data_IF_412612065657
#
_entry.id   IF_412612065657
#
_cell.length_a   1.000
_cell.length_b   1.000
_cell.length_c   1.000
_cell.angle_alpha   90.00
_cell.angle_beta   90.00
_cell.angle_gamma   90.00
#
_symmetry.space_group_name_H-M   'P 1'
#
loop_
_entity.id
_entity.type
_entity.pdbx_description
1 polymer ?
#
# COMPACT_ATOMS: atom_id res chain seq x y z
N UNK A 1 -7.82 -2.48 4.71
CA UNK A 1 -6.57 -0.88 3.93
C UNK A 1 -7.05 -0.84 3.03
N UNK A 2 -7.35 1.04 3.08
CA UNK A 2 -7.64 2.01 2.20
C UNK A 2 -6.72 2.77 2.21
N UNK A 3 -6.48 3.50 1.13
CA UNK A 3 -5.36 4.44 0.94
C UNK A 3 -6.31 5.23 -0.71
N UNK A 4 -6.05 6.26 -0.97
CA UNK A 4 -6.29 7.59 -1.85
C UNK A 4 -5.63 8.67 -1.88
N UNK A 5 -4.60 9.11 -2.83
CA UNK A 5 -3.85 10.08 -3.06
C UNK A 5 -4.34 10.89 -3.93
N UNK A 6 -4.80 12.27 -3.28
CA UNK A 6 -5.20 12.92 -4.21
C UNK A 6 -4.47 14.11 -5.02
N UNK A 7 -4.12 14.26 -5.89
CA UNK A 7 -3.30 15.38 -6.72
C UNK A 7 -3.83 15.83 -7.60
N UNK A 8 -2.88 16.94 -8.10
CA UNK A 8 -3.46 17.96 -8.94
C UNK A 8 -4.13 17.79 -10.43
N UNK A 9 -3.61 16.32 -11.07
CA UNK A 9 -4.34 16.00 -12.30
C UNK A 9 -4.81 14.76 -12.06
N UNK A 10 -4.91 14.33 -10.47
CA UNK A 10 -5.90 13.44 -10.59
C UNK A 10 -6.25 12.37 -9.35
N UNK A 11 -6.95 11.34 -9.21
CA UNK A 11 -6.64 10.63 -7.93
C UNK A 11 -6.41 9.16 -7.81
N UNK A 12 -5.34 8.65 -7.54
CA UNK A 12 -5.17 7.28 -7.27
C UNK A 12 -5.44 6.48 -5.92
N UNK A 13 -6.08 5.33 -6.02
CA UNK A 13 -6.61 4.74 -5.00
C UNK A 13 -6.33 3.30 -5.16
N UNK A 14 -6.19 3.22 -3.69
CA UNK A 14 -5.41 1.47 -3.93
C UNK A 14 -6.56 0.98 -3.97
N UNK A 15 -6.83 -0.12 -5.05
CA UNK A 15 -7.80 -1.01 -5.26
C UNK A 15 -8.53 -1.82 -4.18
N UNK A 16 -10.05 -2.46 -3.89
CA UNK A 16 -10.08 -3.28 -2.91
C UNK A 16 -8.97 -4.54 -3.34
N UNK A 17 -9.17 -5.57 -2.38
CA UNK A 17 -9.05 -7.03 -2.50
C UNK A 17 -10.03 -7.37 -3.02
N UNK A 18 -9.60 -8.35 -4.79
CA UNK A 18 -10.30 -8.78 -5.54
C UNK A 18 -11.49 -10.32 -4.27
N UNK A 19 -12.23 -10.06 -4.27
CA UNK A 19 -13.00 -11.03 -3.75
C UNK A 19 -13.88 -11.45 -4.10
N UNK A 20 -14.60 -12.59 -4.39
CA UNK A 20 -15.98 -13.03 -4.80
C UNK A 20 -17.12 -12.25 -4.98
N UNK A 21 -17.98 -11.81 -5.42
CA UNK A 21 -19.27 -11.32 -5.24
C UNK A 21 -20.70 -12.19 -4.89
N UNK A 22 -20.91 -12.38 -4.20
CA UNK A 22 -21.93 -13.05 -3.52
C UNK A 22 -23.50 -12.78 -3.66
N UNK A 23 -24.13 -12.92 -4.58
CA UNK A 23 -25.09 -12.83 -4.98
C UNK A 23 -26.20 -14.22 -3.95
N UNK A 24 -26.94 -13.68 -3.02
CA UNK A 24 -28.12 -15.07 -2.92
C UNK A 24 -29.42 -13.87 -2.07
N UNK A 25 -30.46 -14.74 -1.70
CA UNK A 25 -31.71 -14.19 -1.76
C UNK A 25 -31.75 -12.96 -1.51
N UNK A 26 -31.54 -12.10 -3.12
CA UNK A 26 -32.16 -10.39 -2.70
C UNK A 26 -30.61 -9.54 -2.46
N UNK A 27 -29.86 -10.15 -1.77
CA UNK A 27 -28.72 -9.59 -1.68
C UNK A 27 -27.41 -9.63 -2.35
N UNK A 28 -26.55 -9.03 -2.93
CA UNK A 28 -25.30 -8.72 -2.98
C UNK A 28 -24.31 -8.36 -2.00
N UNK A 29 -23.07 -9.26 -2.43
CA UNK A 29 -21.90 -8.87 -1.21
C UNK A 29 -20.41 -9.50 -1.54
N UNK A 30 -19.39 -9.13 -0.87
CA UNK A 30 -18.49 -9.13 -1.10
C UNK A 30 -17.93 -9.48 0.19
N UNK A 31 -17.47 -10.45 0.02
CA UNK A 31 -16.55 -11.03 2.09
C UNK A 31 -15.52 -9.69 2.43
N UNK A 32 -15.39 -9.92 3.40
CA UNK A 32 -14.15 -8.32 3.76
C UNK A 32 -13.16 -9.35 4.48
N UNK A 33 -12.03 -9.59 4.15
CA UNK A 33 -10.75 -10.25 4.33
C UNK A 33 -10.94 -9.80 5.52
N UNK A 34 -10.35 -11.08 7.10
CA UNK A 34 -10.35 -11.12 8.07
C UNK A 34 -9.17 -10.33 8.40
N UNK A 35 -8.17 -10.11 7.74
CA UNK A 35 -6.97 -9.49 7.67
C UNK A 35 -6.26 -8.75 6.39
N UNK A 36 -5.16 -8.29 6.37
CA UNK A 36 -4.75 -7.53 5.35
C UNK A 36 -3.29 -8.62 4.83
N UNK A 37 -3.45 -9.65 5.46
CA UNK A 37 -1.86 -10.53 5.24
C UNK A 37 -1.87 -11.37 3.94
N UNK A 38 -3.08 -11.67 3.63
CA UNK A 38 -3.99 -12.85 2.14
C UNK A 38 -3.37 -11.66 1.18
N UNK A 39 -3.63 -10.34 0.97
CA UNK A 39 -3.52 -9.21 -0.14
C UNK A 39 -1.87 -9.11 -0.28
N UNK A 40 -1.19 -9.22 0.74
CA UNK A 40 0.54 -8.64 0.17
C UNK A 40 1.41 -9.96 0.11
N UNK A 41 0.90 -10.81 0.22
CA UNK A 41 2.01 -12.21 0.50
C UNK A 41 2.38 -12.08 -0.85
N UNK A 42 1.83 -12.11 -2.02
CA UNK A 42 2.69 -11.54 -3.47
C UNK A 42 3.43 -10.85 -3.60
N UNK A 43 3.33 -9.87 -2.84
CA UNK A 43 4.30 -8.15 -3.23
C UNK A 43 5.41 -8.53 -1.89
N UNK A 44 5.40 -9.16 -1.13
CA UNK A 44 6.48 -9.59 -0.56
C UNK A 44 7.48 -10.91 -1.32
N UNK A 45 7.04 -11.99 -2.18
CA UNK A 45 7.53 -12.80 -2.87
C UNK A 45 8.26 -11.44 -4.25
N UNK A 46 7.65 -11.35 -4.45
CA UNK A 46 7.80 -10.15 -5.31
C UNK A 46 9.51 -9.31 -4.97
N UNK A 47 8.81 -8.38 -3.82
CA UNK A 47 10.11 -7.71 -3.61
C UNK A 47 11.51 -8.31 -3.56
N UNK A 48 11.28 -9.57 -2.26
CA UNK A 48 12.20 -10.85 -1.90
C UNK A 48 12.92 -11.16 -3.53
N UNK A 49 12.11 -11.73 -4.37
CA UNK A 49 12.57 -12.30 -5.92
C UNK A 49 13.41 -10.73 -6.56
N UNK A 50 12.88 -9.76 -6.42
CA UNK A 50 13.46 -8.50 -7.09
C UNK A 50 14.83 -8.05 -6.65
N UNK A 51 14.64 -8.17 -5.14
CA UNK A 51 16.13 -8.15 -4.34
C UNK A 51 17.18 -9.18 -4.67
N UNK A 52 16.65 -10.22 -4.73
CA UNK A 52 17.91 -11.01 -5.52
C UNK A 52 18.04 -11.62 -6.59
N UNK A 53 17.52 -10.90 -7.60
CA UNK A 53 17.61 -10.45 -9.22
C UNK A 53 18.40 -9.47 -9.42
N UNK A 54 18.49 -8.58 -8.75
CA UNK A 54 19.56 -7.55 -8.35
C UNK A 54 20.81 -7.70 -8.06
N UNK A 55 20.88 -8.62 -6.73
CA UNK A 55 21.92 -9.34 -6.55
C UNK A 55 22.59 -10.50 -7.43
N UNK A 56 22.55 -10.71 -8.14
CA UNK A 56 22.46 -11.64 -9.41
C UNK A 56 22.59 -10.90 -10.69
N UNK A 57 22.82 -9.84 -10.85
CA UNK A 57 22.70 -9.10 -11.90
C UNK A 57 21.78 -8.98 -12.84
N UNK A 58 21.02 -9.65 -12.53
CA UNK A 58 19.23 -9.40 -13.64
C UNK A 58 18.53 -8.63 -13.97
N UNK A 59 18.93 -7.34 -13.17
CA UNK A 59 18.22 -6.02 -13.09
C UNK A 59 19.29 -5.37 -12.58
N UNK A 60 19.26 -3.74 -13.23
CA UNK A 60 19.99 -2.87 -12.93
C UNK A 60 19.22 -2.00 -11.84
N UNK A 61 17.94 -2.12 -11.58
CA UNK A 61 17.18 -1.74 -10.50
C UNK A 61 17.18 -2.17 -9.53
N UNK A 62 17.51 -1.54 -8.18
CA UNK A 62 17.65 -1.98 -7.19
C UNK A 62 15.75 -1.76 -6.50
N UNK A 63 16.09 -2.45 -5.82
CA UNK A 63 14.53 -2.57 -4.67
C UNK A 63 14.46 -1.34 -4.13
N UNK A 64 13.59 -1.23 -3.39
CA UNK A 64 13.23 -0.07 -2.14
C UNK A 64 14.45 -0.06 -1.20
N UNK A 65 15.12 0.89 -0.93
CA UNK A 65 16.06 0.93 0.02
C UNK A 65 15.65 1.60 1.68
N UNK A 66 16.99 2.09 2.19
CA UNK A 66 16.89 2.51 3.86
C UNK A 66 16.05 3.87 3.44
N UNK A 67 16.67 4.79 2.31
CA UNK A 67 15.64 5.89 2.25
C UNK A 67 14.29 5.76 1.80
N UNK A 68 14.09 4.85 0.64
CA UNK A 68 12.48 4.61 0.31
C UNK A 68 11.52 4.76 1.80
N UNK A 69 12.19 3.92 3.02
CA UNK A 69 11.76 3.85 4.50
C UNK A 69 11.88 4.65 5.11
N UNK A 70 12.88 5.65 5.12
CA UNK A 70 12.80 6.68 5.85
C UNK A 70 11.73 7.61 5.03
N UNK A 71 11.47 8.04 4.11
CA UNK A 71 10.08 8.89 3.78
C UNK A 71 8.83 8.08 4.33
N UNK A 72 9.11 7.12 4.00
CA UNK A 72 7.44 6.09 4.39
C UNK A 72 7.53 6.37 5.99
N UNK A 73 8.31 6.27 6.91
CA UNK A 73 8.53 7.13 8.08
C UNK A 73 7.85 8.02 8.54
N UNK A 74 8.41 9.03 7.54
CA UNK A 74 7.99 10.53 7.63
C UNK A 74 6.57 10.50 7.39
N UNK A 75 5.95 10.15 6.01
CA UNK A 75 4.69 10.03 5.80
C UNK A 75 3.47 9.53 6.83
N UNK A 76 4.27 8.34 7.79
CA UNK A 76 3.48 7.99 8.76
C UNK A 76 3.78 8.94 10.31
N UNK A 77 4.58 9.12 10.54
CA UNK A 77 4.79 10.20 11.24
C UNK A 77 3.71 11.47 11.37
N UNK A 78 3.47 11.83 9.93
CA UNK A 78 2.18 12.70 9.41
C UNK A 78 1.27 12.48 9.81
N UNK A 79 0.92 11.68 9.32
CA UNK A 79 -0.40 10.75 9.26
C UNK A 79 -0.66 10.48 10.85
N UNK A 80 0.37 9.97 11.91
CA UNK A 80 -0.29 10.04 13.10
C UNK A 80 -0.72 11.29 13.78
N UNK A 81 0.14 12.27 13.42
CA UNK A 81 0.06 13.93 14.03
C UNK A 81 -1.34 14.63 13.43
N UNK A 82 -1.56 14.14 11.88
CA UNK A 82 -2.95 14.44 11.56
C UNK A 82 -3.98 13.87 12.30
N UNK A 83 -4.09 12.65 12.57
CA UNK A 83 -4.96 11.92 13.10
C UNK A 83 -4.91 12.56 14.42
N UNK A 84 -4.22 13.00 15.60
CA UNK A 84 -4.51 13.32 16.55
C UNK A 84 -5.05 15.28 16.74
N UNK A 85 -4.10 15.54 15.54
CA UNK A 85 -4.96 17.13 15.46
C UNK A 85 -6.24 17.60 15.20
N UNK A 86 -6.47 16.18 14.34
CA UNK A 86 -7.44 16.46 13.37
C UNK A 86 -7.00 17.45 12.05
N UNK A 87 -5.95 18.03 11.70
CA UNK A 87 -5.76 18.71 10.85
C UNK A 87 -4.70 18.46 10.15
N UNK A 88 -4.83 19.23 8.86
CA UNK A 88 -3.66 18.89 7.37
C UNK A 88 -2.61 18.62 8.26
N UNK A 89 -1.60 17.94 8.08
CA UNK A 89 0.05 17.76 8.39
C UNK A 89 0.82 17.87 7.04
N UNK A 90 1.78 18.77 6.96
CA UNK A 90 2.76 18.68 5.80
C UNK A 90 3.89 17.47 6.11
N UNK A 91 4.04 17.05 5.32
CA UNK A 91 5.11 15.63 5.02
C UNK A 91 6.77 17.21 5.32
N UNK A 92 7.39 16.33 6.06
CA UNK A 92 8.99 17.33 6.09
C UNK A 92 9.32 16.32 4.73
N UNK A 93 9.96 17.42 4.02
CA UNK A 93 10.79 17.24 2.91
C UNK A 93 12.50 16.98 3.62
#
# INVERSE_FOLDING_TARGET
ILCELVCEKGTIRLPVAAEPIVRSYLQCGQAIPEDWTNRFVVAYQEELQHWVDFLQGKTDVPGPGAEDGYEACKISDALIKAQTTGQWEKVEA
#
